data_IF_199544766191
#
_entry.id   IF_199544766191
#
_cell.length_a   1.000
_cell.length_b   1.000
_cell.length_c   1.000
_cell.angle_alpha   90.00
_cell.angle_beta   90.00
_cell.angle_gamma   90.00
#
_symmetry.space_group_name_H-M   'P 1'
#
loop_
_entity.id
_entity.type
_entity.pdbx_description
1 polymer ?
#
# COMPACT_ATOMS: atom_id res chain seq x y z
N UNK A 1 1.46 5.36 14.67
CA UNK A 1 1.78 4.05 14.92
C UNK A 1 3.03 3.52 13.58
N UNK A 2 3.85 2.63 13.85
CA UNK A 2 4.72 2.42 12.55
C UNK A 2 4.16 1.31 11.79
N UNK A 3 4.53 1.14 10.84
CA UNK A 3 4.26 -0.20 10.07
C UNK A 3 5.80 -0.69 9.71
N UNK A 4 6.10 -1.87 9.62
CA UNK A 4 7.11 -2.77 9.54
C UNK A 4 7.13 -2.56 7.97
N UNK A 5 6.44 -3.17 7.16
CA UNK A 5 6.63 -3.10 5.49
C UNK A 5 4.91 -2.45 5.45
N UNK A 6 5.28 -1.62 3.97
CA UNK A 6 3.97 -1.36 3.34
C UNK A 6 4.57 -2.89 1.74
N UNK A 7 3.22 -3.04 1.26
CA UNK A 7 3.29 -4.00 -0.16
C UNK A 7 2.13 -3.60 -0.88
N UNK A 8 2.55 -2.81 -2.00
CA UNK A 8 2.00 -2.64 -2.56
C UNK A 8 1.71 -3.31 -4.08
N UNK A 9 0.29 -4.30 -4.22
CA UNK A 9 0.21 -5.26 -5.08
C UNK A 9 -0.77 -5.11 -6.11
N UNK A 10 -0.50 -5.58 -7.51
CA UNK A 10 -2.01 -5.32 -8.33
C UNK A 10 -2.82 -6.52 -7.87
N UNK A 11 -3.90 -6.23 -7.68
CA UNK A 11 -5.02 -7.42 -7.64
C UNK A 11 -5.57 -7.97 -8.98
N UNK A 12 -5.73 -9.03 -9.53
CA UNK A 12 -6.15 -9.42 -10.91
C UNK A 12 -7.50 -9.65 -10.66
N UNK A 13 -8.06 -10.20 -9.95
CA UNK A 13 -9.14 -10.54 -9.35
C UNK A 13 -10.61 -9.64 -9.17
N UNK A 14 -9.64 -8.50 -8.73
CA UNK A 14 -10.59 -6.88 -8.58
C UNK A 14 -10.49 -6.01 -9.38
N UNK A 15 -9.10 -6.40 -10.46
CA UNK A 15 -8.69 -5.52 -11.29
C UNK A 15 -7.96 -3.93 -10.97
N UNK A 16 -7.54 -3.68 -9.42
CA UNK A 16 -7.45 -2.65 -8.30
C UNK A 16 -6.08 -3.32 -7.42
N UNK A 17 -5.40 -1.87 -7.42
CA UNK A 17 -4.14 -2.28 -6.16
C UNK A 17 -4.90 -2.13 -5.13
N UNK A 18 -3.95 -3.90 -4.17
CA UNK A 18 -3.80 -3.58 -3.29
C UNK A 18 -2.73 -3.07 -1.97
N UNK A 19 -2.94 -2.26 -1.43
CA UNK A 19 -1.98 -2.03 -0.46
C UNK A 19 -2.29 -3.05 1.33
N UNK A 20 -1.46 -3.67 1.49
CA UNK A 20 -0.87 -4.72 2.34
C UNK A 20 -0.11 -3.88 3.57
N UNK A 21 -0.69 -3.66 4.71
CA UNK A 21 0.17 -2.65 5.67
C UNK A 21 0.35 -3.71 6.64
N UNK A 22 1.85 -4.63 7.26
CA UNK A 22 2.30 -5.21 8.07
C UNK A 22 2.98 -4.07 9.52
N UNK A 23 1.95 -4.49 10.74
CA UNK A 23 2.61 -4.33 12.04
C UNK A 23 2.71 -5.21 12.99
N UNK A 24 3.73 -6.09 12.99
CA UNK A 24 3.98 -7.41 13.86
C UNK A 24 3.20 -8.36 13.37
N UNK A 25 2.49 -9.31 14.11
CA UNK A 25 1.80 -9.98 13.53
C UNK A 25 0.47 -9.70 12.88
N UNK A 26 -0.20 -8.14 12.70
CA UNK A 26 -1.20 -7.48 12.13
C UNK A 26 -1.18 -7.10 10.68
N UNK A 27 -1.83 -7.46 9.70
CA UNK A 27 -1.80 -6.93 8.72
C UNK A 27 -3.23 -7.02 7.94
N UNK A 28 -3.07 -5.53 7.77
CA UNK A 28 -4.24 -4.53 7.17
C UNK A 28 -4.23 -4.35 5.59
N UNK A 29 -5.44 -4.83 4.92
CA UNK A 29 -5.44 -4.90 3.31
C UNK A 29 -6.41 -3.98 3.08
N UNK A 30 -5.57 -3.25 2.09
CA UNK A 30 -7.18 -1.69 1.64
C UNK A 30 -6.21 -1.71 0.24
N UNK A 31 -7.99 -1.63 -1.05
CA UNK A 31 -7.91 -1.26 -2.44
C UNK A 31 -7.86 -0.43 -2.36
N UNK A 32 -7.07 -0.10 -3.51
CA UNK A 32 -6.79 1.54 -3.72
C UNK A 32 -7.31 1.48 -5.35
N UNK A 33 -8.06 2.34 -6.06
CA UNK A 33 -8.32 2.26 -7.12
C UNK A 33 -7.68 3.45 -7.82
N UNK A 34 -6.72 2.81 -8.49
CA UNK A 34 -5.68 3.20 -9.53
C UNK A 34 -5.80 2.18 -10.59
N UNK A 35 -5.34 3.07 -12.03
CA UNK A 35 -5.00 2.35 -13.28
C UNK A 35 -3.91 1.39 -12.85
N UNK A 36 -4.01 0.07 -13.91
CA UNK A 36 -2.71 -0.54 -13.86
C UNK A 36 -1.45 -0.14 -14.31
N UNK A 37 -1.21 0.42 -15.15
CA UNK A 37 -0.82 1.25 -15.33
C UNK A 37 -0.04 2.20 -15.14
N UNK A 38 -0.83 2.79 -13.75
CA UNK A 38 -0.28 3.72 -12.97
C UNK A 38 1.04 3.90 -12.17
N UNK A 39 1.94 5.18 -12.66
CA UNK A 39 3.19 4.65 -12.69
C UNK A 39 3.96 4.77 -10.67
N UNK A 40 5.20 4.50 -10.25
CA UNK A 40 5.49 4.25 -9.09
C UNK A 40 5.03 5.37 -8.18
N UNK A 41 5.68 6.54 -9.03
CA UNK A 41 4.91 7.71 -8.07
C UNK A 41 3.72 7.63 -7.57
N UNK A 42 2.89 7.36 -8.90
CA UNK A 42 1.37 7.81 -7.99
C UNK A 42 0.92 6.51 -7.34
N UNK A 43 1.55 5.30 -7.36
CA UNK A 43 1.30 4.46 -6.64
C UNK A 43 2.12 4.28 -5.20
N UNK A 44 2.82 4.97 -5.01
CA UNK A 44 3.98 5.33 -4.02
C UNK A 44 2.77 6.62 -2.62
N UNK A 45 2.49 7.75 -3.74
CA UNK A 45 1.90 8.18 -3.11
C UNK A 45 0.19 8.05 -2.55
N UNK A 46 -0.19 7.58 -3.36
CA UNK A 46 -1.85 6.49 -2.78
C UNK A 46 -1.12 5.58 -1.81
N UNK A 47 -0.63 4.88 -1.83
CA UNK A 47 0.01 3.64 -0.68
C UNK A 47 0.08 4.64 0.59
N UNK A 48 1.51 5.68 0.19
CA UNK A 48 1.74 6.49 1.38
C UNK A 48 0.27 7.14 1.96
N UNK A 49 -0.34 7.48 1.71
CA UNK A 49 -1.96 8.11 1.64
C UNK A 49 -2.68 7.38 2.27
N UNK A 50 -2.58 5.97 2.03
CA UNK A 50 -3.57 4.71 2.69
C UNK A 50 -3.26 4.59 3.99
N UNK A 51 -1.80 4.30 4.33
CA UNK A 51 -0.93 3.92 5.05
C UNK A 51 -1.41 5.04 6.43
N UNK A 52 -1.69 6.31 6.08
CA UNK A 52 -1.50 7.59 6.79
C UNK A 52 -3.47 7.32 7.43
N UNK A 53 -4.27 7.02 6.69
CA UNK A 53 -5.80 6.96 6.87
C UNK A 53 -6.16 5.84 7.77
N UNK A 54 -5.00 4.67 7.57
CA UNK A 54 -5.43 3.55 8.56
C UNK A 54 -4.50 3.90 10.02
N UNK A 55 -3.72 5.22 10.28
CA UNK A 55 -3.26 5.94 11.29
C UNK A 55 -1.40 5.51 11.55
N UNK A 56 -0.87 4.92 10.62
CA UNK A 56 0.49 4.46 10.14
C UNK A 56 1.10 5.41 10.21
N UNK A 57 2.61 5.58 10.29
CA UNK A 57 3.55 6.33 9.63
C UNK A 57 4.35 6.10 8.27
N UNK A 58 3.67 7.21 7.62
CA UNK A 58 4.38 6.77 5.96
C UNK A 58 5.71 6.90 5.58
N UNK A 59 6.35 7.13 6.48
CA UNK A 59 7.88 7.55 6.22
C UNK A 59 8.64 6.35 6.63
N UNK A 60 8.22 5.60 8.00
CA UNK A 60 9.25 4.75 8.49
C UNK A 60 9.05 3.35 7.59
N UNK A 61 7.86 3.12 6.74
CA UNK A 61 7.74 1.69 6.13
C UNK A 61 8.28 1.26 4.99
N UNK A 62 8.91 0.03 5.24
CA UNK A 62 9.53 -0.16 3.84
C UNK A 62 8.43 -0.41 2.61
N UNK A 63 8.38 0.64 1.81
CA UNK A 63 7.14 0.50 0.76
C UNK A 63 7.65 -0.16 -0.71
N UNK A 64 7.47 -0.99 -0.97
CA UNK A 64 7.61 -2.64 -1.94
C UNK A 64 6.48 -2.39 -2.71
N UNK A 65 6.58 -2.20 -3.93
CA UNK A 65 5.78 -2.13 -4.75
C UNK A 65 5.78 -3.97 -5.89
N UNK A 66 4.96 -4.21 -6.12
CA UNK A 66 5.17 -5.91 -7.04
C UNK A 66 3.58 -5.62 -7.94
N UNK A 67 4.43 -5.17 -9.13
CA UNK A 67 3.52 -5.68 -10.64
C UNK A 67 2.92 -6.78 -11.13
#
# INVERSE_FOLDING_TARGET
MHADRVEVSWDSSRSNWLVRIVSGEEVIRRHCKAPKDADEQTLRSVAKKTVQEEGYEPDVAELTIRR
#
